data_IF_735547229888
#
_entry.id   IF_735547229888
#
_cell.length_a   1.000
_cell.length_b   1.000
_cell.length_c   1.000
_cell.angle_alpha   90.00
_cell.angle_beta   90.00
_cell.angle_gamma   90.00
#
_symmetry.space_group_name_H-M   'P 1'
#
loop_
_entity.id
_entity.type
_entity.pdbx_description
1 polymer ?
#
# COMPACT_ATOMS: atom_id res chain seq x y z
N UNK A 1 -9.42 -6.05 -14.49
CA UNK A 1 -9.03 -7.13 -13.67
C UNK A 1 -7.83 -7.18 -14.56
N UNK A 2 -6.43 -7.59 -13.35
CA UNK A 2 -4.64 -7.97 -13.80
C UNK A 2 -5.23 -9.76 -14.94
N UNK A 3 -4.89 -9.87 -15.61
CA UNK A 3 -4.15 -10.75 -16.31
C UNK A 3 -3.71 -11.05 -17.66
N UNK A 4 -3.88 -12.59 -18.64
CA UNK A 4 -3.26 -12.83 -20.02
C UNK A 4 -4.70 -12.38 -20.80
N UNK A 5 -5.13 -12.06 -21.76
CA UNK A 5 -5.75 -11.81 -22.45
C UNK A 5 -4.96 -12.51 -23.94
N UNK A 6 -6.60 -12.83 -24.58
CA UNK A 6 -6.53 -13.37 -25.96
C UNK A 6 -7.79 -13.09 -26.75
N UNK A 7 -7.73 -13.39 -27.84
CA UNK A 7 -8.63 -13.26 -28.52
C UNK A 7 -9.53 -14.38 -29.18
N UNK A 8 -10.34 -15.27 -29.74
CA UNK A 8 -10.53 -16.67 -30.38
C UNK A 8 -11.74 -15.75 -31.73
N UNK A 9 -11.47 -15.53 -32.57
CA UNK A 9 -12.44 -15.78 -33.96
C UNK A 9 -12.77 -17.21 -34.44
N UNK A 10 -13.70 -17.27 -34.87
CA UNK A 10 -14.65 -18.11 -35.50
C UNK A 10 -15.44 -18.10 -36.78
N UNK A 11 -15.36 -18.96 -37.77
CA UNK A 11 -15.65 -18.22 -39.25
C UNK A 11 -15.94 -19.51 -40.11
N UNK A 12 -15.92 -19.86 -41.19
CA UNK A 12 -17.20 -20.53 -42.07
C UNK A 12 -15.53 -21.45 -42.31
N UNK A 13 -13.93 -20.47 -42.26
CA UNK A 13 -13.02 -21.13 -42.57
C UNK A 13 -12.45 -21.83 -40.95
N UNK A 14 -12.92 -21.44 -40.17
CA UNK A 14 -12.46 -22.35 -39.18
C UNK A 14 -12.00 -21.68 -37.58
N UNK A 15 -11.42 -21.72 -36.73
CA UNK A 15 -11.07 -21.20 -35.72
C UNK A 15 -9.67 -20.51 -35.91
N UNK A 16 -9.52 -19.45 -35.09
CA UNK A 16 -8.08 -18.62 -35.11
C UNK A 16 -7.88 -17.75 -33.72
N UNK A 17 -7.09 -17.96 -33.24
CA UNK A 17 -6.47 -17.39 -31.95
C UNK A 17 -5.34 -16.39 -32.51
N UNK A 18 -5.41 -15.27 -31.45
CA UNK A 18 -4.53 -14.13 -31.50
C UNK A 18 -3.71 -14.14 -30.41
N UNK A 19 -2.20 -13.39 -30.34
CA UNK A 19 -1.22 -13.68 -29.57
C UNK A 19 -1.89 -12.75 -27.96
N UNK A 20 -1.22 -13.69 -26.83
CA UNK A 20 -1.39 -13.37 -25.34
C UNK A 20 -0.93 -12.13 -25.12
N UNK A 21 -1.85 -11.14 -24.79
CA UNK A 21 -1.51 -9.84 -23.94
C UNK A 21 -1.75 -9.90 -22.16
N UNK A 22 -0.52 -9.63 -21.42
CA UNK A 22 -0.21 -9.73 -20.29
C UNK A 22 -1.26 -8.21 -20.07
N UNK A 23 -1.86 -7.88 -19.60
CA UNK A 23 -2.78 -6.60 -18.90
C UNK A 23 -2.24 -6.48 -17.52
N UNK A 24 -1.29 -5.93 -17.24
CA UNK A 24 -0.82 -5.29 -15.81
C UNK A 24 -1.64 -3.79 -15.37
N UNK A 25 -2.25 -4.10 -14.10
CA UNK A 25 -2.89 -2.80 -13.78
C UNK A 25 -1.66 -2.17 -12.71
N UNK A 26 -1.34 -0.89 -12.86
CA UNK A 26 -0.77 0.12 -11.66
C UNK A 26 -1.36 0.84 -11.06
N UNK A 27 -0.97 1.08 -9.63
CA UNK A 27 -1.92 1.67 -8.42
C UNK A 27 -1.01 2.16 -7.56
N UNK A 28 -1.00 3.51 -7.11
CA UNK A 28 -0.62 3.78 -5.74
C UNK A 28 -0.29 3.17 -4.43
N UNK A 29 0.56 3.82 -3.90
CA UNK A 29 0.50 2.84 -2.54
C UNK A 29 -0.85 3.43 -1.89
N UNK A 30 -1.83 2.15 -1.58
CA UNK A 30 -3.36 2.15 -0.58
C UNK A 30 -2.73 1.26 0.99
N UNK A 31 -2.77 2.05 2.02
CA UNK A 31 -3.02 1.51 3.15
C UNK A 31 -4.37 0.34 3.19
N UNK A 32 -3.87 -0.56 3.37
CA UNK A 32 -4.74 -2.26 3.72
C UNK A 32 -6.04 -1.91 4.64
N UNK A 33 -7.54 -1.92 4.17
CA UNK A 33 -8.12 -1.48 5.10
C UNK A 33 -8.52 -1.90 6.09
N UNK A 34 -7.76 -3.34 6.93
CA UNK A 34 -7.78 -3.85 8.30
C UNK A 34 -6.67 -3.55 9.28
N UNK A 35 -6.35 -1.81 8.34
CA UNK A 35 -5.01 -1.42 9.88
C UNK A 35 -5.85 -0.98 10.59
N UNK A 36 -5.21 -1.00 12.21
CA UNK A 36 -6.07 0.16 13.75
C UNK A 36 -5.77 1.44 13.15
N UNK A 37 -6.97 1.86 13.13
CA UNK A 37 -6.95 3.25 13.23
C UNK A 37 -6.81 4.29 14.73
N UNK A 38 -7.29 3.38 15.62
CA UNK A 38 -6.89 4.11 17.17
C UNK A 38 -6.19 3.50 18.10
N UNK A 39 -5.35 4.04 18.65
CA UNK A 39 -4.86 3.54 19.75
C UNK A 39 -4.78 4.22 20.86
N UNK A 40 -5.02 3.49 21.83
CA UNK A 40 -5.05 3.88 23.15
C UNK A 40 -3.95 3.95 23.61
N UNK A 41 -3.19 4.85 24.70
CA UNK A 41 -1.72 5.13 25.04
C UNK A 41 -1.95 6.02 26.15
N UNK A 42 -0.63 5.59 27.26
CA UNK A 42 -0.78 6.34 28.03
C UNK A 42 0.14 7.35 27.79
N UNK A 43 -0.05 9.00 29.07
CA UNK A 43 0.85 10.07 28.93
C UNK A 43 2.04 9.62 29.02
N UNK A 44 2.95 9.73 27.09
CA UNK A 44 4.63 9.74 28.04
C UNK A 44 4.83 8.05 27.64
N UNK A 45 4.10 7.29 27.60
CA UNK A 45 3.87 6.25 26.88
C UNK A 45 4.33 5.78 25.04
N UNK A 46 5.19 4.90 24.85
CA UNK A 46 5.66 4.60 23.94
C UNK A 46 4.23 3.77 23.22
N UNK A 47 4.23 4.03 21.95
CA UNK A 47 3.64 3.26 21.07
C UNK A 47 3.81 3.05 19.41
N UNK A 48 3.98 2.25 19.10
CA UNK A 48 3.97 1.40 17.56
C UNK A 48 2.87 1.61 16.99
N UNK A 49 2.75 2.46 15.75
CA UNK A 49 1.86 2.89 14.43
C UNK A 49 2.21 1.54 13.46
N UNK A 50 1.30 1.02 12.99
CA UNK A 50 2.01 -0.09 11.93
C UNK A 50 1.35 1.04 10.11
N UNK A 51 2.33 0.56 9.56
CA UNK A 51 1.08 0.60 8.20
C UNK A 51 1.71 -0.59 7.16
N UNK A 52 0.76 -1.12 6.49
CA UNK A 52 0.59 -2.08 5.98
C UNK A 52 -0.43 -1.18 4.62
N UNK A 53 0.94 -1.69 3.33
CA UNK A 53 0.44 -0.92 2.03
C UNK A 53 0.38 -2.20 0.68
N UNK A 54 -0.54 -1.68 -0.16
CA UNK A 54 -0.74 -2.61 -1.47
C UNK A 54 -0.80 -2.18 -2.74
N UNK A 55 0.54 -1.91 -3.28
CA UNK A 55 1.02 -0.72 -4.47
C UNK A 55 1.72 -1.68 -5.40
N UNK A 56 0.96 -1.75 -6.71
CA UNK A 56 2.13 -2.34 -8.01
C UNK A 56 2.48 -1.12 -8.84
N UNK A 57 3.83 -1.00 -9.21
CA UNK A 57 4.90 -1.26 -8.63
C UNK A 57 5.02 -1.63 -7.54
N UNK A 58 5.97 -2.54 -6.70
CA UNK A 58 6.21 -2.43 -4.72
C UNK A 58 6.70 -0.96 -4.39
N UNK A 59 6.26 -0.74 -3.11
CA UNK A 59 6.92 0.87 -2.36
C UNK A 59 8.28 0.47 -1.97
N UNK A 60 8.90 1.59 -2.28
CA UNK A 60 10.35 1.89 -2.04
C UNK A 60 10.03 2.95 -0.72
N UNK A 61 9.70 3.55 -0.57
CA UNK A 61 9.87 5.23 0.54
C UNK A 61 8.83 4.93 1.35
N UNK A 62 8.97 5.32 2.90
CA UNK A 62 7.67 5.63 3.93
C UNK A 62 8.28 6.32 4.53
N UNK A 63 6.96 7.56 4.75
CA UNK A 63 7.53 8.72 5.45
C UNK A 63 6.26 8.64 6.80
N UNK A 64 6.74 9.53 7.90
CA UNK A 64 5.34 9.55 8.72
C UNK A 64 5.14 11.16 9.10
N UNK A 65 4.13 11.26 9.33
CA UNK A 65 3.70 12.68 10.02
C UNK A 65 2.73 13.04 10.77
N UNK A 66 3.33 13.33 11.87
CA UNK A 66 1.56 13.76 12.90
C UNK A 66 1.31 15.02 12.56
N UNK A 67 -0.51 14.85 12.78
CA UNK A 67 -0.97 15.95 12.41
C UNK A 67 -2.32 15.77 13.54
N UNK A 68 -1.83 17.50 14.60
CA UNK A 68 -3.44 17.38 15.17
C UNK A 68 -4.73 18.02 14.66
N UNK A 69 -5.65 18.58 15.05
CA UNK A 69 -7.12 18.69 14.53
C UNK A 69 -6.68 20.48 14.57
N UNK A 70 -5.80 20.92 14.96
CA UNK A 70 -5.30 22.07 14.46
C UNK A 70 -4.30 22.34 13.28
N UNK A 71 -4.09 21.77 12.32
CA UNK A 71 -3.51 21.41 11.43
C UNK A 71 -1.76 21.27 11.77
N UNK A 72 -1.03 21.39 13.29
CA UNK A 72 0.24 21.49 13.07
C UNK A 72 0.94 20.44 13.21
N UNK A 73 1.71 20.11 11.89
CA UNK A 73 2.70 19.12 11.64
C UNK A 73 3.77 18.48 12.46
N UNK A 74 4.38 17.28 12.34
CA UNK A 74 5.36 16.83 12.63
C UNK A 74 6.23 15.78 12.43
N UNK A 75 6.97 15.61 11.32
CA UNK A 75 7.79 14.26 11.31
C UNK A 75 8.75 13.50 11.87
N UNK A 76 7.74 12.41 11.75
CA UNK A 76 7.89 11.30 12.95
C UNK A 76 9.29 10.73 11.99
N UNK A 77 10.78 10.96 12.35
CA UNK A 77 12.03 9.78 11.74
C UNK A 77 12.16 8.81 12.77
N UNK A 78 11.39 8.32 13.65
CA UNK A 78 11.87 7.52 14.52
C UNK A 78 10.63 5.76 13.87
N UNK A 79 11.02 5.35 12.27
CA UNK A 79 10.25 4.79 12.18
C UNK A 79 11.42 3.20 11.62
N UNK A 80 10.61 2.02 11.34
CA UNK A 80 11.65 0.86 10.34
C UNK A 80 10.50 0.50 9.39
N UNK A 81 11.10 -0.04 8.29
CA UNK A 81 10.44 -0.39 7.48
C UNK A 81 10.63 -1.78 7.12
N UNK A 82 10.05 -2.59 6.27
CA UNK A 82 10.04 -3.75 5.98
C UNK A 82 9.58 -3.85 4.51
N UNK A 83 10.54 -3.70 3.54
CA UNK A 83 10.40 -3.15 2.43
C UNK A 83 9.49 -4.73 1.82
N UNK A 84 9.73 -6.04 2.15
CA UNK A 84 9.58 -7.03 1.53
C UNK A 84 8.34 -7.17 1.72
N UNK A 85 7.88 -6.57 3.07
CA UNK A 85 6.43 -6.83 3.41
C UNK A 85 5.39 -5.55 3.14
N UNK A 86 6.10 -4.75 2.41
CA UNK A 86 5.48 -3.63 2.03
C UNK A 86 4.84 -2.78 3.55
N UNK A 87 5.61 -2.69 4.78
CA UNK A 87 5.31 -2.06 6.13
C UNK A 87 6.19 -1.39 6.70
N UNK A 88 5.85 -0.54 7.25
CA UNK A 88 6.33 0.50 8.18
C UNK A 88 5.36 0.65 9.58
N UNK A 89 6.37 0.97 10.18
CA UNK A 89 6.29 1.14 11.63
C UNK A 89 7.22 2.47 12.19
N UNK A 90 6.15 3.23 12.61
CA UNK A 90 6.49 4.69 13.63
C UNK A 90 6.65 4.48 14.83
N UNK A 91 7.52 4.88 15.79
CA UNK A 91 7.29 5.03 17.01
C UNK A 91 7.12 6.08 17.48
N UNK A 92 6.08 6.42 18.03
CA UNK A 92 5.46 7.77 18.92
C UNK A 92 5.35 7.84 20.55
N UNK A 93 5.62 8.90 20.82
CA UNK A 93 5.32 8.70 22.17
C UNK A 93 4.43 10.55 22.35
N UNK A 94 3.31 10.11 22.43
CA UNK A 94 2.53 11.19 22.73
C UNK A 94 2.74 12.16 24.08
N UNK A 95 3.07 13.63 23.94
CA UNK A 95 3.52 14.41 24.61
C UNK A 95 1.65 14.63 25.84
#
# INVERSE_FOLDING_TARGET
NKGSYQCEAFNSEGKGQSEEVLLKIYYTPMCIHKHRRSYGVGKNEKINVSCNVESDPEVIEFWWRFSNPLNETREIRTFKNDVKKSKSVARYIPL
#
